data_IF_357329958303
#
_entry.id   IF_357329958303
#
_cell.length_a   1.000
_cell.length_b   1.000
_cell.length_c   1.000
_cell.angle_alpha   90.00
_cell.angle_beta   90.00
_cell.angle_gamma   90.00
#
_symmetry.space_group_name_H-M   'P 1'
#
loop_
_entity.id
_entity.type
_entity.pdbx_description
1 polymer ?
#
# COMPACT_ATOMS: atom_id res chain seq x y z
N UNK A 1 21.31 -38.66 -10.50
CA UNK A 1 21.59 -37.21 -11.03
C UNK A 1 19.85 -37.26 -10.48
N UNK A 2 19.73 -36.72 -9.59
CA UNK A 2 17.88 -36.22 -9.18
C UNK A 2 17.50 -35.11 -10.03
N UNK A 3 16.70 -35.34 -11.11
CA UNK A 3 15.64 -34.06 -12.02
C UNK A 3 14.81 -33.88 -11.15
N UNK A 4 15.05 -32.28 -10.11
CA UNK A 4 13.87 -31.78 -9.66
C UNK A 4 12.44 -31.42 -10.78
N UNK A 5 11.70 -32.27 -10.65
CA UNK A 5 10.33 -31.55 -11.07
C UNK A 5 9.61 -30.26 -10.84
N UNK A 6 9.69 -29.52 -11.86
CA UNK A 6 9.42 -28.02 -11.57
C UNK A 6 7.59 -28.25 -11.48
N UNK A 7 6.68 -28.35 -11.07
CA UNK A 7 5.70 -28.39 -11.23
C UNK A 7 4.78 -26.96 -11.77
N UNK A 8 4.30 -26.46 -12.19
CA UNK A 8 4.14 -25.17 -12.71
C UNK A 8 3.11 -25.05 -12.35
N UNK A 9 3.11 -23.62 -11.07
CA UNK A 9 1.64 -23.07 -10.70
C UNK A 9 1.14 -22.50 -11.81
N UNK A 10 0.09 -22.40 -11.68
CA UNK A 10 -0.60 -20.99 -12.47
C UNK A 10 -0.75 -19.82 -11.75
N UNK A 11 -0.57 -18.54 -12.78
CA UNK A 11 -0.69 -17.39 -12.16
C UNK A 11 0.58 -16.76 -11.50
N UNK A 12 1.68 -16.27 -12.51
CA UNK A 12 2.60 -15.60 -12.30
C UNK A 12 2.42 -14.53 -11.34
N UNK A 13 2.04 -14.23 -10.29
CA UNK A 13 1.87 -13.48 -9.08
C UNK A 13 3.21 -13.34 -8.62
N UNK A 14 4.22 -13.88 -7.90
CA UNK A 14 5.08 -13.00 -6.66
C UNK A 14 4.47 -12.55 -6.22
N UNK A 15 3.19 -12.66 -5.49
CA UNK A 15 3.08 -11.59 -4.62
C UNK A 15 3.80 -11.76 -3.15
N UNK A 16 5.16 -11.42 -2.90
CA UNK A 16 5.52 -12.09 -0.95
C UNK A 16 5.05 -12.31 -0.64
N UNK A 17 4.46 -13.55 0.56
CA UNK A 17 3.65 -13.21 1.09
C UNK A 17 4.29 -13.10 2.65
N UNK A 18 3.78 -12.01 2.88
CA UNK A 18 4.20 -11.53 4.65
C UNK A 18 4.04 -12.29 5.51
N UNK A 19 4.58 -12.97 6.52
CA UNK A 19 4.35 -14.07 7.29
C UNK A 19 3.61 -12.82 8.48
N UNK A 20 2.05 -13.24 8.73
CA UNK A 20 1.40 -12.68 10.14
C UNK A 20 2.30 -12.79 10.87
N UNK A 21 2.07 -11.21 11.39
CA UNK A 21 2.60 -10.74 12.91
C UNK A 21 1.82 -11.64 14.27
N UNK A 22 1.53 -12.94 14.37
CA UNK A 22 0.95 -12.96 15.46
C UNK A 22 1.67 -13.10 16.52
N UNK A 23 2.59 -11.96 17.12
CA UNK A 23 3.04 -12.24 18.59
C UNK A 23 1.81 -12.42 19.62
N UNK A 24 1.50 -13.06 19.95
CA UNK A 24 0.78 -13.58 20.71
C UNK A 24 1.37 -14.42 21.28
N UNK A 25 2.66 -15.12 22.32
CA UNK A 25 2.70 -16.20 22.94
C UNK A 25 2.10 -15.60 24.43
N UNK A 26 1.37 -16.49 24.89
CA UNK A 26 0.56 -15.99 26.28
C UNK A 26 1.48 -16.22 27.35
N UNK A 27 1.95 -14.98 27.68
CA UNK A 27 2.68 -14.73 28.35
C UNK A 27 1.56 -15.47 30.38
N UNK A 28 1.83 -16.96 30.66
CA UNK A 28 1.25 -17.45 31.39
C UNK A 28 1.12 -16.24 32.83
N UNK A 29 -0.49 -15.64 33.30
CA UNK A 29 -0.89 -15.03 34.14
C UNK A 29 -0.54 -15.49 35.29
N UNK A 30 0.37 -14.97 36.00
CA UNK A 30 0.62 -15.25 37.42
C UNK A 30 -0.17 -14.46 38.35
N UNK A 31 -1.14 -14.98 39.17
CA UNK A 31 -1.78 -14.66 40.18
C UNK A 31 -1.49 -13.50 40.99
N UNK A 32 -2.10 -12.68 41.06
CA UNK A 32 -1.87 -11.71 42.33
C UNK A 32 -1.08 -10.53 42.69
N UNK A 33 -1.63 -9.20 42.49
CA UNK A 33 -0.68 -8.24 43.11
C UNK A 33 -1.63 -6.93 42.91
N UNK A 34 -2.49 -6.46 44.10
CA UNK A 34 -3.20 -4.96 43.74
C UNK A 34 -2.13 -4.07 43.77
N UNK A 35 -1.71 -3.29 42.98
CA UNK A 35 -0.19 -2.84 42.78
C UNK A 35 -1.02 -1.45 43.14
N UNK A 36 -1.12 -0.78 44.17
CA UNK A 36 -1.27 0.90 44.67
C UNK A 36 -0.34 1.03 43.79
N UNK A 37 -0.24 2.67 43.14
CA UNK A 37 0.33 3.24 43.22
C UNK A 37 1.19 4.10 43.88
N UNK A 38 2.63 3.57 44.07
CA UNK A 38 3.71 4.16 44.83
C UNK A 38 3.74 5.72 43.96
N UNK A 39 3.84 6.76 44.33
CA UNK A 39 4.15 8.09 43.64
C UNK A 39 5.73 7.83 43.85
N UNK A 40 6.58 7.89 42.79
CA UNK A 40 7.99 8.02 42.85
C UNK A 40 7.77 9.39 42.52
N UNK A 41 8.54 10.31 43.28
CA UNK A 41 9.75 11.23 43.18
C UNK A 41 10.72 10.81 42.71
N UNK A 42 10.75 11.51 41.21
CA UNK A 42 11.75 10.93 40.86
C UNK A 42 12.09 11.69 39.51
N UNK A 43 12.55 13.00 39.35
CA UNK A 43 12.80 13.71 38.07
C UNK A 43 13.92 13.11 37.41
N UNK A 44 13.59 11.91 36.32
CA UNK A 44 14.54 11.24 35.61
C UNK A 44 14.03 12.47 34.07
N UNK A 45 14.63 13.05 33.58
CA UNK A 45 14.44 13.84 32.71
C UNK A 45 14.06 12.75 31.33
N UNK A 46 12.92 13.45 30.66
CA UNK A 46 12.67 12.32 29.72
C UNK A 46 13.71 12.65 28.58
N UNK A 47 14.38 11.44 28.60
CA UNK A 47 15.44 11.47 27.35
C UNK A 47 14.75 12.47 26.24
N UNK A 48 15.29 13.39 25.70
CA UNK A 48 14.56 14.44 24.70
C UNK A 48 14.78 13.54 23.50
N UNK A 49 13.54 12.48 22.97
CA UNK A 49 13.82 11.33 22.24
C UNK A 49 13.54 12.03 20.62
N UNK A 50 15.35 12.84 20.30
CA UNK A 50 15.31 12.54 19.22
C UNK A 50 13.95 13.10 17.86
N UNK A 51 13.75 13.82 17.39
CA UNK A 51 12.75 14.41 16.51
C UNK A 51 13.58 13.98 15.31
N UNK A 52 13.62 12.70 15.14
CA UNK A 52 14.33 12.68 13.94
C UNK A 52 13.69 12.96 12.67
N UNK A 53 14.46 13.69 11.85
CA UNK A 53 13.53 14.55 10.54
C UNK A 53 13.92 13.54 9.92
N UNK A 54 12.97 13.77 8.52
CA UNK A 54 13.05 12.63 7.49
C UNK A 54 13.96 12.70 6.80
N UNK A 55 14.95 13.95 6.80
CA UNK A 55 16.19 14.48 6.35
C UNK A 55 17.32 13.25 6.99
N UNK A 56 17.39 13.16 8.54
CA UNK A 56 17.80 12.20 9.31
C UNK A 56 18.27 10.81 9.03
N UNK A 57 17.01 10.43 8.56
CA UNK A 57 16.55 9.43 7.94
C UNK A 57 17.09 8.82 7.08
N UNK A 58 17.01 9.30 6.24
CA UNK A 58 17.78 9.74 4.86
C UNK A 58 19.40 9.75 4.31
N UNK A 59 19.38 10.43 5.38
CA UNK A 59 21.57 10.39 5.24
C UNK A 59 21.95 9.18 6.02
N UNK A 60 21.22 8.48 6.38
CA UNK A 60 22.12 7.24 7.11
C UNK A 60 21.80 6.06 6.52
N UNK A 61 21.02 6.24 4.98
CA UNK A 61 20.61 5.21 3.83
C UNK A 61 20.35 5.97 2.61
N UNK A 62 21.70 6.20 2.02
CA UNK A 62 21.30 6.89 0.60
C UNK A 62 20.49 5.78 -0.40
N UNK A 63 20.27 4.74 -0.50
CA UNK A 63 19.64 3.98 -1.23
C UNK A 63 17.88 4.38 -0.62
N UNK A 64 17.84 4.65 0.65
CA UNK A 64 15.98 5.19 0.64
C UNK A 64 15.81 6.40 0.31
N UNK A 65 16.91 7.58 -0.36
CA UNK A 65 16.52 8.23 -1.06
C UNK A 65 16.12 7.92 -2.37
N UNK A 66 17.12 6.83 -3.31
CA UNK A 66 16.18 6.38 -4.44
C UNK A 66 15.00 5.50 -4.26
N UNK A 67 15.08 4.93 -3.02
CA UNK A 67 13.50 4.07 -3.10
C UNK A 67 12.09 5.02 -3.32
N UNK A 68 12.25 6.13 -2.34
CA UNK A 68 11.70 7.79 -2.30
C UNK A 68 11.41 8.04 -3.67
N UNK A 69 12.33 8.17 -4.54
CA UNK A 69 12.55 8.46 -5.87
C UNK A 69 11.80 7.87 -6.51
N UNK A 70 11.66 6.50 -6.85
CA UNK A 70 11.27 5.41 -6.93
C UNK A 70 9.48 5.49 -6.87
N UNK A 71 9.36 5.17 -5.89
CA UNK A 71 8.10 5.17 -5.68
C UNK A 71 7.00 6.59 -5.96
N UNK A 72 7.73 7.42 -5.88
CA UNK A 72 7.10 8.78 -6.20
C UNK A 72 6.65 9.16 -7.85
N UNK A 73 7.57 8.28 -8.80
CA UNK A 73 7.89 8.27 -9.76
C UNK A 73 6.94 7.44 -10.38
N UNK A 74 6.99 6.28 -9.81
CA UNK A 74 5.29 4.85 -9.70
C UNK A 74 4.16 5.51 -9.30
N UNK A 75 3.71 6.59 -8.10
CA UNK A 75 2.75 7.08 -8.03
C UNK A 75 2.39 8.17 -8.82
N UNK A 76 3.28 8.85 -9.52
CA UNK A 76 2.62 9.48 -10.30
C UNK A 76 2.46 8.92 -11.78
N UNK A 77 2.98 8.04 -12.52
CA UNK A 77 2.60 6.83 -13.65
C UNK A 77 1.21 6.48 -13.15
N UNK A 78 1.29 5.98 -12.00
CA UNK A 78 -0.53 5.29 -11.48
C UNK A 78 -1.51 6.00 -11.49
N UNK A 79 -1.56 7.44 -11.31
CA UNK A 79 -2.31 8.55 -11.09
C UNK A 79 -2.65 8.92 -12.28
N UNK A 80 -1.53 9.23 -13.49
CA UNK A 80 -1.80 9.70 -14.71
C UNK A 80 -2.36 8.42 -15.59
N UNK A 81 -2.18 7.15 -15.56
CA UNK A 81 -3.13 6.45 -15.90
C UNK A 81 -4.50 5.97 -15.96
N UNK A 82 -4.92 6.11 -14.15
CA UNK A 82 -6.15 6.38 -14.06
C UNK A 82 -6.97 7.52 -14.56
N UNK A 83 -6.19 8.69 -14.65
CA UNK A 83 -6.90 10.18 -15.40
C UNK A 83 -7.31 9.41 -17.02
N UNK A 84 -6.45 8.73 -17.95
CA UNK A 84 -6.22 8.03 -19.07
C UNK A 84 -7.57 7.07 -19.00
N UNK A 85 -7.66 6.02 -18.14
CA UNK A 85 -8.87 5.47 -18.00
C UNK A 85 -10.36 6.19 -17.74
N UNK A 86 -10.65 7.06 -16.84
CA UNK A 86 -11.37 7.74 -17.02
C UNK A 86 -11.88 8.45 -18.00
N UNK A 87 -10.55 9.25 -19.12
CA UNK A 87 -11.08 9.44 -20.04
C UNK A 87 -11.76 9.08 -21.08
N UNK A 88 -10.79 7.74 -21.15
CA UNK A 88 -11.65 6.69 -22.18
C UNK A 88 -13.12 6.14 -22.00
N UNK A 89 -13.03 6.17 -20.73
CA UNK A 89 -14.06 5.52 -20.30
C UNK A 89 -15.63 6.63 -20.82
N UNK A 90 -15.45 7.85 -20.19
CA UNK A 90 -16.33 8.99 -21.05
C UNK A 90 -16.18 9.17 -22.63
N UNK A 91 -15.05 9.40 -22.86
CA UNK A 91 -14.84 8.84 -24.58
C UNK A 91 -15.97 7.62 -25.37
N UNK A 92 -15.99 6.25 -24.90
CA UNK A 92 -16.37 5.67 -24.81
C UNK A 92 -18.41 5.48 -24.74
N UNK A 93 -18.45 6.34 -23.19
CA UNK A 93 -19.60 6.85 -23.22
C UNK A 93 -20.45 7.41 -24.21
N UNK A 94 -19.48 8.70 -24.65
CA UNK A 94 -19.98 9.86 -25.34
C UNK A 94 -20.29 8.82 -27.07
N UNK A 95 -19.68 8.18 -27.02
CA UNK A 95 -19.60 7.75 -28.87
C UNK A 95 -20.60 6.72 -28.78
N UNK A 96 -20.75 5.98 -27.57
CA UNK A 96 -22.23 5.29 -27.56
C UNK A 96 -23.48 6.10 -27.67
N UNK A 97 -23.76 6.92 -26.92
CA UNK A 97 -24.83 7.91 -27.04
C UNK A 97 -25.15 8.37 -28.30
N UNK A 98 -23.75 8.98 -28.86
CA UNK A 98 -23.71 9.34 -30.55
C UNK A 98 -24.45 8.12 -31.17
N UNK A 99 -23.71 6.91 -31.29
CA UNK A 99 -24.03 5.63 -32.28
C UNK A 99 -26.16 5.67 -31.70
N UNK A 100 -26.26 5.57 -30.91
CA UNK A 100 -27.77 5.48 -30.41
C UNK A 100 -28.60 6.67 -30.99
N UNK A 101 -28.16 7.88 -30.91
CA UNK A 101 -28.71 9.33 -31.48
C UNK A 101 -28.83 8.74 -33.07
N UNK A 102 -27.93 8.35 -33.57
CA UNK A 102 -27.99 8.37 -35.30
C UNK A 102 -28.84 7.47 -35.34
N UNK A 103 -28.83 5.98 -34.22
CA UNK A 103 -29.39 4.92 -35.10
C UNK A 103 -31.08 5.17 -34.98
N UNK A 104 -31.90 6.21 -33.76
CA UNK A 104 -33.25 6.63 -34.15
C UNK A 104 -33.73 7.95 -34.85
N UNK A 105 -32.54 8.59 -35.27
CA UNK A 105 -32.66 8.96 -36.08
C UNK A 105 -33.12 8.56 -37.65
N UNK A 106 -32.21 7.42 -38.33
CA UNK A 106 -32.20 6.22 -39.40
C UNK A 106 -34.39 5.61 -39.00
N UNK A 107 -33.96 5.14 -37.68
CA UNK A 107 -35.27 4.79 -37.57
C UNK A 107 -36.69 5.39 -37.95
N UNK A 108 -36.77 6.93 -37.88
CA UNK A 108 -37.75 7.51 -38.01
C UNK A 108 -37.88 8.17 -39.15
N UNK A 109 -36.85 8.29 -39.85
CA UNK A 109 -36.72 8.36 -41.88
C UNK A 109 -37.49 7.50 -42.78
N UNK A 110 -37.47 5.87 -42.17
CA UNK A 110 -38.14 5.13 -42.89
C UNK A 110 -39.24 5.27 -42.41
#
# INVERSE_FOLDING_TARGET
MPIHKITPTPDGSAVPKVPPLNNRTPARKGKGGRRTPSRSEGGGARPESAKSTLSDLLQDKPEAGEYVSLATVLLRQRRESYQLQNLLERKRKEYRGEMTSLANREATLD
#
